data_IF_473810447029
#
_entry.id   IF_473810447029
#
_cell.length_a   1.000
_cell.length_b   1.000
_cell.length_c   1.000
_cell.angle_alpha   90.00
_cell.angle_beta   90.00
_cell.angle_gamma   90.00
#
_symmetry.space_group_name_H-M   'P 1'
#
loop_
_entity.id
_entity.type
_entity.pdbx_description
1 polymer ?
#
# COMPACT_ATOMS: atom_id res chain seq x y z
N UNK A 1 -62.96 -17.90 -57.18
CA UNK A 1 -62.56 -16.43 -58.11
C UNK A 1 -61.55 -16.07 -56.80
N UNK A 2 -60.73 -14.93 -57.69
CA UNK A 2 -59.31 -14.59 -57.29
C UNK A 2 -59.53 -13.30 -56.10
N UNK A 3 -58.34 -13.00 -55.22
CA UNK A 3 -58.01 -11.23 -55.33
C UNK A 3 -56.96 -11.88 -54.26
N UNK A 4 -55.77 -11.20 -53.58
CA UNK A 4 -54.67 -11.34 -52.57
C UNK A 4 -54.58 -10.33 -52.15
N UNK A 5 -53.68 -9.89 -50.72
CA UNK A 5 -52.41 -9.07 -51.20
C UNK A 5 -51.77 -9.35 -50.16
N UNK A 6 -50.40 -9.67 -50.11
CA UNK A 6 -48.89 -9.34 -49.39
C UNK A 6 -49.26 -8.25 -47.96
N UNK A 7 -49.20 -9.42 -46.77
CA UNK A 7 -48.73 -7.62 -45.66
C UNK A 7 -47.41 -7.88 -45.81
N UNK A 8 -46.98 -6.88 -46.55
CA UNK A 8 -44.95 -6.66 -46.68
C UNK A 8 -45.16 -6.36 -44.88
N UNK A 9 -44.53 -7.06 -43.79
CA UNK A 9 -43.55 -6.57 -42.68
C UNK A 9 -42.77 -5.40 -43.01
N UNK A 10 -43.02 -4.30 -42.72
CA UNK A 10 -42.17 -2.82 -42.38
C UNK A 10 -41.10 -3.35 -41.12
N UNK A 11 -40.19 -3.71 -41.37
CA UNK A 11 -38.83 -3.97 -40.69
C UNK A 11 -38.33 -2.52 -40.16
N UNK A 12 -38.96 -1.89 -39.62
CA UNK A 12 -39.02 -0.77 -38.68
C UNK A 12 -37.46 -0.56 -38.21
N UNK A 13 -35.73 -0.08 -38.64
CA UNK A 13 -34.69 -0.33 -38.23
C UNK A 13 -34.70 0.47 -36.75
N UNK A 14 -34.76 0.35 -35.95
CA UNK A 14 -34.76 1.07 -34.73
C UNK A 14 -33.41 1.45 -34.48
N UNK A 15 -32.92 2.79 -35.06
CA UNK A 15 -31.01 3.01 -34.99
C UNK A 15 -30.95 3.39 -33.67
N UNK A 16 -30.30 2.94 -32.88
CA UNK A 16 -30.14 3.37 -31.44
C UNK A 16 -28.93 4.12 -31.56
N UNK A 17 -28.40 5.31 -31.57
CA UNK A 17 -27.37 6.12 -31.95
C UNK A 17 -26.94 6.19 -30.13
N UNK A 18 -26.11 5.09 -30.47
CA UNK A 18 -25.50 4.76 -29.03
C UNK A 18 -24.94 6.17 -28.78
N UNK A 19 -24.73 7.20 -27.91
CA UNK A 19 -23.79 8.28 -27.42
C UNK A 19 -22.77 8.55 -27.05
N UNK A 20 -21.65 7.95 -27.69
CA UNK A 20 -20.12 7.40 -27.66
C UNK A 20 -19.69 8.55 -26.60
N UNK A 21 -19.80 9.38 -26.67
CA UNK A 21 -18.86 11.17 -26.19
C UNK A 21 -19.70 11.10 -24.44
N UNK A 22 -20.80 10.18 -23.98
CA UNK A 22 -21.16 10.20 -23.16
C UNK A 22 -20.39 8.96 -22.31
N UNK A 23 -20.29 8.07 -22.69
CA UNK A 23 -19.37 7.17 -22.17
C UNK A 23 -18.18 7.32 -22.30
N UNK A 24 -17.69 7.84 -23.59
CA UNK A 24 -15.73 8.20 -22.93
C UNK A 24 -15.86 9.31 -21.71
N UNK A 25 -16.58 10.00 -21.27
CA UNK A 25 -16.60 10.93 -20.46
C UNK A 25 -16.68 10.51 -19.23
N UNK A 26 -17.59 9.51 -18.82
CA UNK A 26 -17.60 8.30 -17.80
C UNK A 26 -16.53 7.52 -17.70
N UNK A 27 -15.80 7.56 -18.31
CA UNK A 27 -14.87 6.68 -18.58
C UNK A 27 -13.39 7.45 -18.34
N UNK A 28 -13.32 8.72 -19.03
CA UNK A 28 -12.40 9.55 -18.43
C UNK A 28 -12.45 9.72 -17.21
N UNK A 29 -13.47 10.26 -16.60
CA UNK A 29 -13.35 10.57 -15.18
C UNK A 29 -13.34 9.21 -14.13
N UNK A 30 -13.64 7.96 -14.18
CA UNK A 30 -13.08 6.59 -13.63
C UNK A 30 -11.74 6.55 -13.74
N UNK A 31 -10.52 6.82 -14.91
CA UNK A 31 -9.39 6.73 -15.10
C UNK A 31 -8.67 7.63 -13.76
N UNK A 32 -8.82 8.83 -13.35
CA UNK A 32 -8.76 9.64 -12.56
C UNK A 32 -8.53 8.95 -11.08
N UNK A 33 -9.08 8.47 -10.61
CA UNK A 33 -8.95 7.85 -9.18
C UNK A 33 -7.97 6.31 -9.15
N UNK A 34 -6.90 6.50 -9.31
CA UNK A 34 -6.64 5.38 -8.27
C UNK A 34 -5.87 6.30 -7.02
N UNK A 35 -6.50 5.96 -5.91
CA UNK A 35 -5.21 6.42 -4.53
C UNK A 35 -3.92 5.78 -4.28
N UNK A 36 -3.24 5.91 -5.03
CA UNK A 36 -1.59 5.53 -4.89
C UNK A 36 -1.19 5.95 -3.68
N UNK A 37 -1.15 5.21 -2.34
CA UNK A 37 -0.07 5.39 -1.79
C UNK A 37 -0.08 6.49 -0.73
N UNK A 38 -0.73 7.58 -0.75
CA UNK A 38 -0.71 8.94 0.03
C UNK A 38 -1.05 8.56 1.32
N UNK A 39 -2.57 7.54 1.52
CA UNK A 39 -2.95 7.18 3.34
C UNK A 39 -2.19 6.74 3.88
N UNK A 40 -1.14 5.39 3.14
CA UNK A 40 -0.78 4.52 4.24
C UNK A 40 0.81 5.63 5.03
N UNK A 41 0.96 6.26 4.03
CA UNK A 41 2.56 6.85 4.46
C UNK A 41 1.85 8.33 5.54
N UNK A 42 0.66 8.91 5.52
CA UNK A 42 -0.12 9.83 6.56
C UNK A 42 -0.21 9.14 7.56
N UNK A 43 -0.58 7.90 7.79
CA UNK A 43 -1.38 6.99 9.07
C UNK A 43 0.17 6.14 10.11
N UNK A 44 1.20 6.39 8.71
CA UNK A 44 2.16 5.96 9.94
C UNK A 44 3.16 7.42 10.15
N UNK A 45 3.10 8.66 9.89
CA UNK A 45 3.58 9.79 10.43
C UNK A 45 2.61 10.41 11.59
N UNK A 46 1.56 10.04 11.53
CA UNK A 46 0.80 10.73 12.62
C UNK A 46 0.08 9.29 13.69
N UNK A 47 -0.25 8.12 12.94
CA UNK A 47 -0.68 7.38 13.75
C UNK A 47 0.64 6.34 15.09
N UNK A 48 1.39 6.67 15.28
CA UNK A 48 2.16 5.86 16.02
C UNK A 48 1.73 6.57 17.65
N UNK A 49 1.58 5.24 18.41
CA UNK A 49 1.10 5.58 19.69
C UNK A 49 2.04 5.02 20.56
N UNK A 50 2.92 5.29 21.60
CA UNK A 50 3.62 4.62 22.06
C UNK A 50 3.11 3.72 23.48
N UNK A 51 1.82 4.01 23.83
CA UNK A 51 1.07 3.10 24.92
C UNK A 51 1.00 1.91 24.05
N UNK A 52 0.99 1.67 22.83
CA UNK A 52 0.82 0.32 22.00
C UNK A 52 2.55 0.26 21.37
N UNK A 53 3.46 0.04 22.19
CA UNK A 53 4.42 -0.22 21.81
C UNK A 53 5.19 -1.06 22.51
N UNK A 54 5.26 -2.38 21.55
CA UNK A 54 5.79 -3.90 22.29
C UNK A 54 6.74 -4.72 21.22
N UNK A 55 7.65 -5.09 22.11
CA UNK A 55 8.85 -5.87 21.08
C UNK A 55 8.32 -7.07 20.85
N UNK A 56 8.39 -7.35 19.83
CA UNK A 56 8.35 -8.84 19.15
C UNK A 56 9.48 -9.64 17.96
N UNK A 57 9.93 -11.04 18.38
CA UNK A 57 10.66 -11.54 17.96
C UNK A 57 9.85 -12.67 16.52
N UNK A 58 10.76 -12.46 15.28
CA UNK A 58 9.77 -13.12 14.72
C UNK A 58 10.80 -13.73 12.81
N UNK A 59 10.14 -14.12 12.33
CA UNK A 59 10.87 -14.26 11.19
C UNK A 59 10.35 -13.86 9.32
N UNK A 60 11.07 -13.11 9.06
CA UNK A 60 10.34 -12.38 7.78
C UNK A 60 10.00 -13.02 6.76
N UNK A 61 8.87 -13.65 6.71
CA UNK A 61 8.60 -14.33 5.67
C UNK A 61 8.33 -13.65 4.12
N UNK A 62 8.03 -12.20 4.32
CA UNK A 62 7.59 -11.64 2.72
C UNK A 62 8.45 -10.10 2.57
N UNK A 63 9.03 -9.74 2.19
CA UNK A 63 9.75 -8.51 1.28
C UNK A 63 9.31 -7.64 0.85
N UNK A 64 8.38 -6.82 0.61
CA UNK A 64 8.07 -6.08 -0.23
C UNK A 64 8.53 -4.46 -0.14
N UNK A 65 9.39 -4.22 -1.13
CA UNK A 65 10.03 -2.61 -1.29
C UNK A 65 9.85 -2.04 -2.50
N UNK A 66 8.29 -1.78 -3.14
CA UNK A 66 8.18 -1.10 -4.17
C UNK A 66 9.14 0.07 -3.94
N UNK A 67 8.85 0.58 -5.66
CA UNK A 67 10.04 1.78 -6.17
C UNK A 67 9.51 2.92 -5.38
N UNK A 68 8.09 2.83 -5.37
CA UNK A 68 7.37 4.51 -4.43
C UNK A 68 6.59 3.78 -3.77
N UNK A 69 6.41 4.32 -2.28
CA UNK A 69 5.55 4.13 -1.20
C UNK A 69 6.39 3.89 0.03
N UNK A 70 5.56 2.68 0.93
CA UNK A 70 6.16 2.43 2.16
C UNK A 70 6.45 1.22 1.89
N UNK A 71 8.07 0.72 2.38
CA UNK A 71 8.45 -0.73 2.67
C UNK A 71 7.62 -1.06 3.68
N UNK A 72 7.41 -2.47 3.61
CA UNK A 72 6.58 -3.30 4.19
C UNK A 72 7.44 -4.50 4.33
N UNK A 73 6.84 -5.47 5.61
CA UNK A 73 7.59 -7.08 5.50
C UNK A 73 6.39 -7.87 6.46
N UNK A 74 6.37 -8.85 6.09
CA UNK A 74 5.87 -9.85 6.94
C UNK A 74 6.55 -10.73 7.80
N UNK A 75 6.33 -10.96 9.19
CA UNK A 75 6.59 -11.65 10.02
C UNK A 75 5.95 -12.68 10.71
N UNK A 76 6.53 -13.96 10.45
CA UNK A 76 5.86 -15.33 11.27
C UNK A 76 5.95 -14.92 12.51
N UNK A 77 5.36 -15.35 13.54
CA UNK A 77 5.06 -15.65 14.99
C UNK A 77 4.06 -16.02 15.34
N UNK A 78 4.15 -16.90 16.22
CA UNK A 78 2.90 -17.88 17.54
C UNK A 78 2.11 -18.17 16.04
N UNK A 79 2.63 -18.29 15.04
CA UNK A 79 1.51 -19.37 14.11
C UNK A 79 0.63 -19.01 13.56
N UNK A 80 1.08 -17.39 13.43
CA UNK A 80 0.26 -16.36 12.40
C UNK A 80 1.58 -15.13 11.88
N UNK A 81 1.27 -14.36 10.50
CA UNK A 81 1.62 -13.52 9.88
C UNK A 81 1.42 -12.06 10.24
N UNK A 82 2.41 -11.09 10.55
CA UNK A 82 1.84 -10.12 10.99
C UNK A 82 2.72 -8.82 9.94
N UNK A 83 1.74 -8.27 9.42
CA UNK A 83 2.39 -7.02 8.30
C UNK A 83 3.31 -6.10 9.30
N UNK A 84 4.36 -5.74 8.86
CA UNK A 84 4.92 -4.57 9.82
C UNK A 84 5.64 -3.11 8.56
N UNK A 85 5.04 -2.10 9.03
CA UNK A 85 5.51 -1.32 8.24
C UNK A 85 6.98 -0.72 8.74
N UNK A 86 8.08 -0.51 7.81
CA UNK A 86 9.22 -0.08 8.03
C UNK A 86 9.30 1.72 7.80
N UNK A 87 9.39 2.01 6.29
CA UNK A 87 9.56 3.06 6.28
C UNK A 87 9.32 3.23 4.43
N UNK A 88 9.36 5.01 4.07
CA UNK A 88 9.60 5.07 2.51
C UNK A 88 10.43 4.17 2.08
N UNK A 89 10.18 3.81 0.83
CA UNK A 89 11.17 3.23 -0.20
C UNK A 89 12.79 4.58 -0.35
N UNK A 90 12.17 5.48 -0.49
CA UNK A 90 13.92 6.48 -1.03
C UNK A 90 14.37 6.53 0.35
N UNK A 91 14.05 6.19 1.67
CA UNK A 91 14.38 6.45 3.03
C UNK A 91 15.37 4.89 3.27
N UNK A 92 14.92 3.59 2.83
CA UNK A 92 14.87 2.19 3.35
C UNK A 92 16.46 2.16 1.88
N UNK A 93 16.32 2.85 0.90
CA UNK A 93 17.38 2.81 -0.32
C UNK A 93 18.49 3.80 0.55
N UNK A 94 18.28 4.72 0.95
CA UNK A 94 19.23 5.24 1.28
C UNK A 94 19.88 4.59 3.04
N UNK A 95 19.37 4.10 3.76
CA UNK A 95 19.68 3.04 4.92
C UNK A 95 20.30 1.61 3.92
N UNK A 96 20.02 1.70 3.14
CA UNK A 96 20.32 0.24 2.26
C UNK A 96 20.98 -1.24 3.92
N UNK A 97 19.80 -1.02 4.45
CA UNK A 97 19.66 -2.24 5.16
C UNK A 97 20.05 -3.42 5.19
N UNK A 98 20.86 -4.37 5.61
CA UNK A 98 21.24 -5.91 5.09
C UNK A 98 20.18 -7.26 5.89
N UNK A 99 18.83 -7.05 5.42
CA UNK A 99 17.49 -7.56 5.66
C UNK A 99 17.50 -8.38 4.50
N UNK A 100 17.21 -9.66 4.95
CA UNK A 100 16.81 -10.64 4.28
C UNK A 100 15.86 -11.15 4.13
N UNK A 101 14.91 -12.17 3.49
CA UNK A 101 14.15 -13.23 3.26
C UNK A 101 15.08 -14.15 4.25
N UNK A 102 13.71 -14.78 5.31
CA UNK A 102 13.98 -16.10 6.34
C UNK A 102 14.90 -15.18 7.45
N UNK A 103 15.60 -13.88 7.56
CA UNK A 103 15.94 -13.30 8.92
C UNK A 103 14.58 -13.35 9.93
N UNK A 104 15.56 -13.89 11.26
CA UNK A 104 14.95 -13.85 12.12
C UNK A 104 15.14 -12.21 12.46
N UNK A 105 14.69 -11.40 12.93
CA UNK A 105 14.53 -9.95 13.69
C UNK A 105 13.43 -9.84 14.94
N UNK A 106 13.93 -9.25 15.60
CA UNK A 106 13.80 -8.33 17.00
C UNK A 106 13.41 -6.50 16.69
N UNK A 107 11.49 -6.46 16.78
CA UNK A 107 11.26 -5.39 16.06
C UNK A 107 10.46 -4.58 17.86
N UNK A 108 10.97 -3.44 17.84
CA UNK A 108 10.25 -2.07 18.59
C UNK A 108 9.54 -1.92 17.79
N UNK A 109 7.98 -1.51 18.29
CA UNK A 109 7.07 -1.22 17.58
C UNK A 109 5.31 -0.74 17.85
N UNK A 110 4.97 0.15 17.50
CA UNK A 110 3.47 0.19 17.83
C UNK A 110 2.67 -0.47 17.00
N UNK A 111 1.47 -0.92 17.64
CA UNK A 111 0.34 -1.83 16.88
C UNK A 111 -0.90 -0.87 16.97
N UNK A 112 -0.57 -0.78 15.34
CA UNK A 112 -2.10 0.76 14.91
C UNK A 112 -3.02 -0.32 13.98
N UNK A 113 -4.18 0.51 14.05
CA UNK A 113 -5.13 0.06 12.84
C UNK A 113 -5.34 0.73 11.91
N UNK A 114 -5.50 0.46 10.61
CA UNK A 114 -5.18 0.96 9.31
C UNK A 114 -6.73 0.66 9.08
N UNK A 115 -7.64 2.17 8.61
CA UNK A 115 -8.65 0.91 7.50
C UNK A 115 -8.72 0.28 5.94
N UNK A 116 -7.54 0.00 5.57
CA UNK A 116 -6.82 -0.30 4.42
C UNK A 116 -6.49 -1.73 4.60
N UNK A 117 -5.26 -1.60 5.82
CA UNK A 117 -4.63 -2.80 6.51
C UNK A 117 -5.29 -3.32 7.38
N UNK A 118 -5.94 -3.18 7.82
CA UNK A 118 -6.18 -4.15 9.35
C UNK A 118 -5.29 -3.39 10.28
N UNK A 119 -4.81 -4.10 11.50
CA UNK A 119 -3.78 -4.18 12.42
C UNK A 119 -2.72 -4.60 11.68
N UNK A 120 -1.89 -3.55 12.07
CA UNK A 120 -0.19 -3.13 11.49
C UNK A 120 0.62 -2.83 12.19
N UNK A 121 1.55 -3.49 12.16
CA UNK A 121 2.98 -2.69 12.65
C UNK A 121 3.71 -1.85 12.47
N UNK A 122 4.02 -0.52 13.35
CA UNK A 122 5.29 0.59 12.82
C UNK A 122 5.93 0.70 13.33
N UNK A 123 7.40 0.25 12.71
CA UNK A 123 8.54 -0.05 13.25
C UNK A 123 8.84 1.39 14.21
N UNK A 124 9.92 1.07 15.22
CA UNK A 124 10.32 2.47 15.99
C UNK A 124 12.19 1.65 16.02
N UNK A 125 12.49 0.60 16.25
CA UNK A 125 13.77 0.02 16.03
C UNK A 125 13.37 -1.26 15.05
N UNK A 126 14.41 -2.18 15.00
CA UNK A 126 14.88 -3.39 14.41
C UNK A 126 16.24 -3.56 13.90
N UNK A 127 16.14 -4.71 14.79
CA UNK A 127 17.48 -5.88 15.01
C UNK A 127 17.58 -7.33 14.11
N UNK A 128 18.16 -7.04 13.14
CA UNK A 128 18.34 -8.26 12.69
C UNK A 128 19.19 -9.42 13.68
N UNK A 129 18.87 -10.46 13.69
CA UNK A 129 19.64 -11.50 14.72
C UNK A 129 20.90 -11.93 13.76
N UNK A 130 20.78 -12.32 13.02
CA UNK A 130 22.20 -13.01 11.97
C UNK A 130 23.18 -11.67 12.20
N UNK A 131 22.64 -10.71 12.17
CA UNK A 131 23.84 -9.81 11.73
C UNK A 131 24.42 -9.05 13.30
N UNK A 132 23.52 -9.02 13.91
CA UNK A 132 22.94 -7.99 15.49
C UNK A 132 23.13 -6.86 14.88
N UNK A 133 23.05 -6.44 13.61
CA UNK A 133 22.80 -4.70 13.01
C UNK A 133 21.32 -4.49 13.73
N UNK A 134 21.28 -3.34 14.29
CA UNK A 134 20.69 -2.38 14.58
C UNK A 134 20.09 -1.05 13.90
N UNK A 135 18.99 -1.28 13.60
CA UNK A 135 18.05 -0.34 12.21
C UNK A 135 17.08 0.93 13.39
N UNK A 136 17.38 1.93 13.55
CA UNK A 136 16.44 2.81 13.57
C UNK A 136 15.57 3.63 12.94
N UNK A 137 14.21 3.77 12.97
CA UNK A 137 13.20 4.42 12.12
C UNK A 137 12.53 5.71 12.40
N UNK A 138 12.44 5.41 14.15
CA UNK A 138 11.94 6.88 15.11
C UNK A 138 13.02 6.94 15.99
N UNK A 139 12.82 8.51 16.66
CA UNK A 139 13.27 9.48 17.16
C UNK A 139 12.84 9.09 19.14
N UNK A 140 13.47 9.29 19.89
CA UNK A 140 13.04 9.48 21.06
C UNK A 140 11.48 9.90 21.26
N UNK A 141 11.10 11.12 20.69
CA UNK A 141 9.99 11.71 20.47
C UNK A 141 9.16 10.85 19.68
N UNK A 142 9.11 9.67 19.13
CA UNK A 142 8.60 8.49 18.08
C UNK A 142 8.48 9.18 16.51
N UNK A 143 8.99 10.52 16.53
CA UNK A 143 8.77 11.20 15.49
C UNK A 143 9.66 10.16 14.14
N UNK A 144 9.63 10.18 13.18
CA UNK A 144 10.24 9.22 11.77
C UNK A 144 11.18 10.05 11.50
N UNK A 145 12.20 9.39 11.16
CA UNK A 145 13.96 10.21 10.98
C UNK A 145 13.51 10.16 9.64
N UNK A 146 12.66 10.11 9.14
CA UNK A 146 12.20 10.48 7.17
C UNK A 146 11.54 12.07 7.51
N UNK A 147 11.01 12.52 8.78
CA UNK A 147 10.02 13.43 8.87
C UNK A 147 10.74 14.60 8.11
N UNK A 148 10.39 15.89 6.93
CA UNK A 148 10.74 16.73 6.57
C UNK A 148 12.16 16.76 5.46
N UNK A 149 12.49 15.15 5.22
CA UNK A 149 13.82 14.68 4.35
C UNK A 149 12.88 14.24 3.35
N UNK A 150 11.79 13.77 3.01
CA UNK A 150 11.44 13.90 1.52
C UNK A 150 11.35 14.28 0.85
N UNK A 151 12.13 14.13 -0.38
CA UNK A 151 12.51 14.99 -1.31
C UNK A 151 11.48 14.64 -2.02
N UNK A 152 10.53 15.50 -2.43
CA UNK A 152 9.48 15.71 -3.87
C UNK A 152 10.13 15.72 -4.69
N UNK A 153 10.71 14.21 -5.16
CA UNK A 153 11.18 14.57 -6.57
C UNK A 153 10.03 14.25 -7.30
N UNK A 154 10.05 15.24 -8.45
CA UNK A 154 8.86 15.66 -9.48
C UNK A 154 8.96 14.29 -10.11
N UNK A 155 7.69 13.86 -10.86
CA UNK A 155 7.93 12.68 -11.73
C UNK A 155 8.49 13.37 -12.57
N UNK A 156 9.55 12.10 -13.45
CA UNK A 156 10.58 12.48 -14.53
C UNK A 156 10.08 11.54 -15.33
#
# INVERSE_FOLDING_TARGET
MPIPRERALKRYKFSIKFPWKLFFFIFLLLYKTSPLSAQDFDSLVEGYDPNTEISIKGEIVQLNIPERGIVTFNIFLKGKAYRVFLCPSWYYQELNPDILLNDIVEIKGAKIYTPRHGIVFVVKSLRVVRTGKEYIFRREDFSPLWKGRGKCRPFR
#
